data_IF_913122658074
#
_entry.id   IF_913122658074
#
_cell.length_a   1.000
_cell.length_b   1.000
_cell.length_c   1.000
_cell.angle_alpha   90.00
_cell.angle_beta   90.00
_cell.angle_gamma   90.00
#
_symmetry.space_group_name_H-M   'P 1'
#
loop_
_entity.id
_entity.type
_entity.pdbx_description
1 polymer ?
#
# COMPACT_ATOMS: atom_id res chain seq x y z
N UNK A 1 3.02 9.20 19.95
CA UNK A 1 2.83 8.17 18.92
C UNK A 1 3.86 7.06 19.08
N UNK A 2 3.40 5.83 19.23
CA UNK A 2 4.28 4.70 19.49
C UNK A 2 4.34 3.76 18.30
N UNK A 3 5.52 3.21 18.07
CA UNK A 3 5.73 2.26 17.00
C UNK A 3 5.77 0.84 17.57
N UNK A 4 4.76 0.01 17.26
CA UNK A 4 4.73 -1.39 17.69
C UNK A 4 5.68 -2.24 16.86
N UNK A 5 6.58 -2.94 17.54
CA UNK A 5 7.59 -3.74 16.87
C UNK A 5 8.01 -4.94 17.73
N UNK A 6 7.23 -6.03 17.70
CA UNK A 6 7.58 -7.26 18.40
C UNK A 6 8.75 -7.97 17.74
N UNK A 7 8.54 -8.43 16.50
CA UNK A 7 9.60 -9.07 15.76
C UNK A 7 9.06 -9.84 14.57
N UNK A 8 8.29 -9.14 13.74
CA UNK A 8 7.69 -9.77 12.56
C UNK A 8 8.64 -9.75 11.37
N UNK A 9 9.21 -8.58 11.09
CA UNK A 9 10.11 -8.46 9.97
C UNK A 9 10.43 -7.02 9.62
N UNK A 10 10.63 -6.72 8.32
CA UNK A 10 11.06 -5.40 7.86
C UNK A 10 9.99 -4.32 8.01
N UNK A 11 10.38 -3.07 7.81
CA UNK A 11 9.47 -1.94 7.94
C UNK A 11 9.03 -1.44 6.58
N UNK A 12 8.01 -0.59 6.58
CA UNK A 12 7.41 -0.10 5.34
C UNK A 12 8.40 0.72 4.52
N UNK A 13 9.38 1.29 5.21
CA UNK A 13 10.46 2.04 4.57
C UNK A 13 11.10 1.25 3.43
N UNK A 14 11.16 -0.07 3.59
CA UNK A 14 11.76 -0.93 2.57
C UNK A 14 10.87 -1.00 1.33
N UNK A 15 9.57 -1.19 1.55
CA UNK A 15 8.62 -1.31 0.46
C UNK A 15 8.40 0.02 -0.27
N UNK A 16 8.12 1.08 0.51
CA UNK A 16 7.75 2.38 -0.05
C UNK A 16 8.83 2.94 -0.97
N UNK A 17 10.09 2.60 -0.68
CA UNK A 17 11.22 3.11 -1.43
C UNK A 17 11.12 2.73 -2.90
N UNK A 18 10.50 1.59 -3.18
CA UNK A 18 10.41 1.09 -4.55
C UNK A 18 9.24 1.74 -5.32
N UNK A 19 8.72 2.84 -4.80
CA UNK A 19 7.66 3.59 -5.46
C UNK A 19 7.85 5.08 -5.23
N UNK A 20 7.03 5.89 -5.88
CA UNK A 20 7.12 7.33 -5.71
C UNK A 20 6.64 7.79 -4.34
N UNK A 21 7.30 8.81 -3.81
CA UNK A 21 6.97 9.32 -2.48
C UNK A 21 5.64 10.06 -2.48
N UNK A 22 5.17 10.40 -3.67
CA UNK A 22 3.90 11.10 -3.83
C UNK A 22 2.76 10.08 -4.01
N UNK A 23 3.10 8.82 -3.91
CA UNK A 23 2.14 7.75 -4.10
C UNK A 23 1.71 7.16 -2.76
N UNK A 24 0.51 6.60 -2.72
CA UNK A 24 -0.04 6.08 -1.49
C UNK A 24 0.18 4.56 -1.40
N UNK A 25 0.49 4.08 -0.21
CA UNK A 25 0.81 2.66 -0.02
C UNK A 25 -0.43 1.87 0.39
N UNK A 26 -0.67 0.78 -0.32
CA UNK A 26 -1.80 -0.10 -0.04
C UNK A 26 -1.41 -1.54 -0.37
N UNK A 27 -1.78 -2.50 0.48
CA UNK A 27 -1.54 -3.90 0.16
C UNK A 27 -2.81 -4.54 -0.36
N UNK A 28 -2.73 -5.13 -1.55
CA UNK A 28 -3.90 -5.80 -2.11
C UNK A 28 -3.53 -6.87 -3.13
N UNK A 29 -4.02 -8.09 -2.92
CA UNK A 29 -3.90 -9.13 -3.92
C UNK A 29 -5.18 -9.17 -4.76
N UNK A 30 -5.16 -8.46 -5.86
CA UNK A 30 -6.32 -8.40 -6.74
C UNK A 30 -6.20 -9.47 -7.83
N UNK A 31 -7.33 -10.00 -8.27
CA UNK A 31 -7.34 -11.02 -9.30
C UNK A 31 -6.93 -10.41 -10.63
N UNK A 32 -7.33 -9.15 -10.84
CA UNK A 32 -6.97 -8.42 -12.04
C UNK A 32 -5.49 -8.09 -12.04
N UNK A 33 -4.97 -7.70 -10.88
CA UNK A 33 -3.56 -7.36 -10.74
C UNK A 33 -2.68 -8.61 -10.84
N UNK A 34 -3.15 -9.70 -10.24
CA UNK A 34 -2.43 -10.97 -10.27
C UNK A 34 -2.27 -11.49 -11.70
N UNK A 35 -3.17 -11.06 -12.58
CA UNK A 35 -3.13 -11.49 -13.97
C UNK A 35 -2.65 -10.36 -14.87
N UNK A 36 -2.15 -9.29 -14.24
CA UNK A 36 -1.62 -8.12 -14.94
C UNK A 36 -2.62 -7.55 -15.95
N UNK A 37 -3.87 -7.41 -15.52
CA UNK A 37 -4.92 -6.92 -16.39
C UNK A 37 -5.60 -5.69 -15.80
N UNK A 38 -4.82 -4.79 -15.23
CA UNK A 38 -5.36 -3.59 -14.62
C UNK A 38 -4.41 -2.42 -14.80
N UNK A 39 -4.80 -1.47 -15.65
CA UNK A 39 -4.01 -0.27 -15.82
C UNK A 39 -4.47 0.81 -14.88
N UNK A 40 -5.78 0.98 -14.80
CA UNK A 40 -6.39 1.94 -13.89
C UNK A 40 -7.68 1.37 -13.28
N UNK A 41 -8.15 0.27 -13.85
CA UNK A 41 -9.39 -0.36 -13.40
C UNK A 41 -9.15 -1.26 -12.19
N UNK A 42 -8.49 -0.71 -11.17
CA UNK A 42 -8.18 -1.47 -9.96
C UNK A 42 -8.61 -0.69 -8.72
N UNK A 43 -9.45 -1.32 -7.87
CA UNK A 43 -9.94 -0.71 -6.64
C UNK A 43 -8.94 -0.86 -5.50
N UNK A 44 -8.54 0.27 -4.91
CA UNK A 44 -7.61 0.26 -3.80
C UNK A 44 -8.27 -0.34 -2.55
N UNK A 45 -9.44 0.18 -2.23
CA UNK A 45 -10.17 -0.26 -1.05
C UNK A 45 -11.29 -1.22 -1.44
N UNK A 46 -11.19 -2.46 -0.99
CA UNK A 46 -12.17 -3.47 -1.36
C UNK A 46 -12.69 -4.20 -0.12
N UNK A 47 -12.14 -5.38 0.16
CA UNK A 47 -12.64 -6.22 1.22
C UNK A 47 -11.55 -6.52 2.25
N UNK A 48 -11.99 -6.72 3.49
CA UNK A 48 -11.11 -7.02 4.60
C UNK A 48 -10.37 -8.35 4.39
N UNK A 49 -9.14 -8.25 3.92
CA UNK A 49 -8.34 -9.45 3.70
C UNK A 49 -7.87 -9.55 2.27
N UNK A 50 -8.36 -8.68 1.41
CA UNK A 50 -7.97 -8.69 0.01
C UNK A 50 -7.24 -7.39 -0.33
N UNK A 51 -7.93 -6.27 -0.19
CA UNK A 51 -7.34 -4.98 -0.46
C UNK A 51 -7.81 -3.96 0.57
N UNK A 52 -6.89 -3.13 1.04
CA UNK A 52 -7.24 -2.03 1.93
C UNK A 52 -6.21 -0.93 1.84
N UNK A 53 -6.67 0.31 1.88
CA UNK A 53 -5.77 1.46 1.91
C UNK A 53 -5.31 1.70 3.33
N UNK A 54 -4.00 1.84 3.51
CA UNK A 54 -3.44 2.03 4.83
C UNK A 54 -3.13 3.49 5.07
N UNK A 55 -3.56 4.02 6.23
CA UNK A 55 -3.42 5.44 6.56
C UNK A 55 -2.02 5.99 6.30
N UNK A 56 -1.93 6.98 5.42
CA UNK A 56 -0.66 7.54 5.00
C UNK A 56 -0.12 8.53 6.02
N UNK A 57 -0.98 8.90 6.96
CA UNK A 57 -0.64 9.87 8.00
C UNK A 57 0.59 9.44 8.79
N UNK A 58 0.58 8.21 9.27
CA UNK A 58 1.70 7.68 10.04
C UNK A 58 2.85 7.27 9.13
N UNK A 59 2.52 6.90 7.91
CA UNK A 59 3.49 6.29 6.99
C UNK A 59 4.70 7.18 6.73
N UNK A 60 4.53 8.49 6.84
CA UNK A 60 5.61 9.42 6.55
C UNK A 60 6.67 9.43 7.65
N UNK A 61 6.24 9.67 8.90
CA UNK A 61 7.16 9.81 10.02
C UNK A 61 7.33 8.49 10.77
N UNK A 62 6.29 7.66 10.73
CA UNK A 62 6.29 6.39 11.43
C UNK A 62 6.56 5.27 10.45
N UNK A 63 7.41 5.55 9.46
CA UNK A 63 7.79 4.55 8.47
C UNK A 63 8.65 3.48 9.11
N UNK A 64 9.11 3.78 10.33
CA UNK A 64 9.88 2.85 11.12
C UNK A 64 9.01 1.69 11.59
N UNK A 65 7.69 1.86 11.42
CA UNK A 65 6.74 0.81 11.76
C UNK A 65 6.95 -0.40 10.86
N UNK A 66 7.25 -1.57 11.47
CA UNK A 66 7.44 -2.82 10.74
C UNK A 66 6.16 -3.31 10.08
N UNK A 67 6.32 -4.24 9.15
CA UNK A 67 5.20 -4.77 8.36
C UNK A 67 4.15 -5.46 9.23
N UNK A 68 4.47 -5.65 10.51
CA UNK A 68 3.52 -6.22 11.47
C UNK A 68 2.25 -5.38 11.58
N UNK A 69 2.33 -4.10 11.20
CA UNK A 69 1.16 -3.22 11.19
C UNK A 69 0.73 -2.95 9.75
N UNK A 70 0.97 -3.92 8.89
CA UNK A 70 0.74 -3.81 7.46
C UNK A 70 0.37 -5.17 6.92
N UNK A 71 -0.03 -5.23 5.67
CA UNK A 71 -0.45 -6.49 5.10
C UNK A 71 0.60 -7.06 4.15
N UNK A 72 1.13 -8.23 4.47
CA UNK A 72 2.06 -8.90 3.58
C UNK A 72 1.29 -9.43 2.38
N UNK A 73 1.31 -8.65 1.32
CA UNK A 73 0.56 -8.92 0.12
C UNK A 73 1.22 -8.20 -1.03
N UNK A 74 0.86 -8.57 -2.26
CA UNK A 74 1.27 -7.81 -3.43
C UNK A 74 1.05 -6.32 -3.17
N UNK A 75 2.11 -5.63 -2.79
CA UNK A 75 2.00 -4.24 -2.40
C UNK A 75 1.69 -3.38 -3.61
N UNK A 76 0.78 -2.44 -3.43
CA UNK A 76 0.37 -1.58 -4.50
C UNK A 76 0.57 -0.13 -4.08
N UNK A 77 1.07 0.67 -4.97
CA UNK A 77 1.21 2.08 -4.70
C UNK A 77 0.44 2.86 -5.76
N UNK A 78 -0.51 3.62 -5.28
CA UNK A 78 -1.45 4.32 -6.14
C UNK A 78 -1.23 5.81 -6.05
N UNK A 79 -1.75 6.57 -7.01
CA UNK A 79 -1.65 8.01 -6.96
C UNK A 79 -2.14 8.55 -5.62
N UNK A 80 -1.31 9.38 -4.98
CA UNK A 80 -1.63 9.94 -3.66
C UNK A 80 -3.08 10.36 -3.54
N UNK A 81 -3.82 9.58 -2.77
CA UNK A 81 -5.24 9.81 -2.61
C UNK A 81 -5.52 10.96 -1.65
N UNK A 82 -5.64 12.15 -2.22
CA UNK A 82 -6.10 13.30 -1.46
C UNK A 82 -7.59 13.45 -1.66
N UNK A 83 -8.25 14.17 -0.75
CA UNK A 83 -9.70 14.36 -0.83
C UNK A 83 -10.08 14.92 -2.20
N UNK A 84 -10.76 14.11 -2.99
CA UNK A 84 -11.11 14.52 -4.33
C UNK A 84 -10.66 13.51 -5.37
N UNK A 85 -9.71 12.66 -5.00
CA UNK A 85 -9.21 11.64 -5.90
C UNK A 85 -10.07 10.38 -5.82
N UNK A 86 -11.28 10.48 -6.36
CA UNK A 86 -12.25 9.38 -6.28
C UNK A 86 -11.83 8.19 -7.14
N UNK A 87 -11.08 8.46 -8.20
CA UNK A 87 -10.61 7.41 -9.09
C UNK A 87 -9.19 7.69 -9.54
N UNK A 88 -8.31 6.71 -9.35
CA UNK A 88 -6.90 6.85 -9.70
C UNK A 88 -6.34 5.50 -10.11
N UNK A 89 -5.08 5.47 -10.51
CA UNK A 89 -4.46 4.23 -10.96
C UNK A 89 -3.56 3.64 -9.87
N UNK A 90 -3.61 2.33 -9.73
CA UNK A 90 -2.75 1.62 -8.79
C UNK A 90 -1.71 0.81 -9.53
N UNK A 91 -0.50 0.73 -8.99
CA UNK A 91 0.56 -0.08 -9.58
C UNK A 91 1.32 -0.82 -8.48
N UNK A 92 1.72 -2.08 -8.75
CA UNK A 92 2.46 -2.90 -7.77
C UNK A 92 3.81 -2.28 -7.40
N UNK A 93 4.08 -2.22 -6.10
CA UNK A 93 5.35 -1.70 -5.60
C UNK A 93 6.44 -2.75 -5.77
N UNK A 94 6.20 -3.90 -5.16
CA UNK A 94 7.14 -5.00 -5.22
C UNK A 94 6.51 -6.17 -5.96
N UNK A 95 6.88 -6.33 -7.22
CA UNK A 95 6.32 -7.39 -8.06
C UNK A 95 7.43 -8.29 -8.55
#
# INVERSE_FOLDING_TARGET
SAIPAPGEGPSVSMAQQKCGAEKVVSCCNSKELKNSKSGAEIPIDVLSGECKNIPINILTINQLIPINNFCSDTVSCCSGEQIGLVNIQCTPILS
#
